data_IF_153319061081
#
_entry.id   IF_153319061081
#
_cell.length_a   1.000
_cell.length_b   1.000
_cell.length_c   1.000
_cell.angle_alpha   90.00
_cell.angle_beta   90.00
_cell.angle_gamma   90.00
#
_symmetry.space_group_name_H-M   'P 1'
#
loop_
_entity.id
_entity.type
_entity.pdbx_description
1 polymer ?
#
# COMPACT_ATOMS: atom_id res chain seq x y z
N UNK A 1 29.24 -63.78 -34.10
CA UNK A 1 29.46 -63.08 -33.11
C UNK A 1 28.86 -62.36 -33.80
N UNK A 2 27.95 -61.21 -33.29
CA UNK A 2 27.15 -61.11 -32.24
C UNK A 2 25.81 -60.82 -32.21
N UNK A 3 25.01 -60.91 -31.47
CA UNK A 3 23.57 -60.62 -31.54
C UNK A 3 23.42 -59.60 -30.40
N UNK A 4 22.15 -58.82 -30.97
CA UNK A 4 21.32 -57.70 -30.57
C UNK A 4 21.67 -57.26 -29.10
N UNK A 5 20.73 -56.03 -28.57
CA UNK A 5 19.47 -55.72 -28.96
C UNK A 5 19.75 -54.07 -29.88
N UNK A 6 19.01 -52.91 -29.03
CA UNK A 6 17.46 -52.52 -28.61
C UNK A 6 17.04 -51.38 -29.05
N UNK A 7 15.76 -50.93 -29.10
CA UNK A 7 15.47 -49.79 -29.54
C UNK A 7 15.18 -48.86 -28.75
N UNK A 8 15.24 -47.88 -29.33
CA UNK A 8 14.28 -46.44 -28.75
C UNK A 8 13.17 -45.95 -29.07
N UNK A 9 12.38 -46.12 -27.92
CA UNK A 9 11.17 -45.40 -28.22
C UNK A 9 11.39 -44.01 -27.27
N UNK A 10 10.61 -42.98 -27.58
CA UNK A 10 10.63 -41.70 -27.16
C UNK A 10 9.12 -41.19 -27.22
N UNK A 11 8.29 -41.54 -26.27
CA UNK A 11 7.16 -40.86 -25.73
C UNK A 11 7.45 -40.13 -24.55
N UNK A 12 7.28 -38.58 -24.62
CA UNK A 12 7.09 -37.62 -23.80
C UNK A 12 6.08 -36.87 -24.53
N UNK A 13 4.85 -36.42 -24.22
CA UNK A 13 4.23 -36.09 -23.27
C UNK A 13 4.20 -34.75 -23.13
N UNK A 14 2.48 -33.89 -22.81
CA UNK A 14 2.35 -33.05 -22.02
C UNK A 14 2.67 -31.83 -22.39
N UNK A 15 2.15 -31.26 -23.49
CA UNK A 15 1.50 -29.47 -23.00
C UNK A 15 1.64 -28.79 -21.83
N UNK A 16 2.50 -28.59 -21.34
CA UNK A 16 2.37 -27.88 -20.32
C UNK A 16 1.78 -26.36 -20.24
N UNK A 17 0.61 -26.24 -20.35
CA UNK A 17 -0.25 -25.43 -19.88
C UNK A 17 0.65 -24.58 -19.43
N UNK A 18 0.75 -23.37 -19.59
CA UNK A 18 1.59 -22.14 -18.39
C UNK A 18 1.08 -21.39 -17.96
N UNK A 19 0.00 -21.81 -16.87
CA UNK A 19 -0.79 -21.03 -16.33
C UNK A 19 -0.43 -19.38 -16.63
N UNK A 20 -1.12 -18.28 -16.62
CA UNK A 20 -0.49 -17.48 -16.91
C UNK A 20 -0.44 -16.67 -15.80
N UNK A 21 0.42 -15.60 -15.96
CA UNK A 21 0.78 -15.05 -14.20
C UNK A 21 -0.10 -13.97 -14.16
N UNK A 22 -0.92 -13.20 -15.46
CA UNK A 22 -1.58 -12.25 -15.36
C UNK A 22 -2.56 -11.43 -13.90
N UNK A 23 -2.96 -12.43 -13.08
CA UNK A 23 -3.37 -12.15 -12.33
C UNK A 23 -2.89 -11.68 -10.79
N UNK A 24 -2.03 -11.49 -10.43
CA UNK A 24 -1.04 -10.96 -9.51
C UNK A 24 -0.57 -10.07 -10.10
N UNK A 25 -0.23 -9.54 -10.95
CA UNK A 25 0.83 -7.91 -11.29
C UNK A 25 0.41 -7.08 -11.06
N UNK A 26 -1.09 -6.75 -10.72
CA UNK A 26 -2.23 -5.67 -11.02
C UNK A 26 -2.35 -4.87 -9.57
N UNK A 27 -1.93 -6.24 -8.55
CA UNK A 27 -2.13 -5.66 -7.29
C UNK A 27 -0.80 -5.08 -6.57
N UNK A 28 0.72 -5.86 -7.27
CA UNK A 28 2.07 -5.81 -7.15
C UNK A 28 1.91 -3.92 -7.84
N UNK A 29 1.35 -3.82 -9.09
CA UNK A 29 1.37 -2.30 -9.31
C UNK A 29 0.75 -1.27 -8.67
N UNK A 30 -0.13 -1.34 -7.62
CA UNK A 30 -0.98 -1.00 -7.22
C UNK A 30 -0.67 -0.78 -5.60
N UNK A 31 0.30 -1.30 -5.40
CA UNK A 31 1.19 -1.45 -3.93
C UNK A 31 2.35 -0.80 -4.25
N UNK A 32 2.96 -0.56 -5.86
CA UNK A 32 4.17 -0.06 -6.06
C UNK A 32 3.58 1.41 -5.59
N UNK A 33 2.22 2.35 -6.59
CA UNK A 33 1.95 3.52 -6.76
C UNK A 33 1.54 4.08 -5.37
N UNK A 34 1.06 3.10 -4.32
CA UNK A 34 1.14 3.87 -3.33
C UNK A 34 1.82 3.88 -2.19
N UNK A 35 3.03 3.10 -2.26
CA UNK A 35 4.48 3.38 -1.37
C UNK A 35 5.35 4.53 -2.38
N UNK A 36 5.20 4.73 -3.72
CA UNK A 36 5.56 5.68 -4.21
C UNK A 36 5.16 7.17 -4.05
N UNK A 37 3.45 6.94 -3.79
CA UNK A 37 3.15 8.08 -3.06
C UNK A 37 3.11 8.64 -1.91
N UNK A 38 3.02 7.51 -1.21
CA UNK A 38 3.94 7.53 0.75
C UNK A 38 5.33 8.11 0.25
N UNK A 39 6.06 7.49 -0.32
CA UNK A 39 7.32 8.20 -0.51
C UNK A 39 7.73 9.52 -1.05
N UNK A 40 6.87 9.73 -1.99
CA UNK A 40 7.01 11.43 -2.56
C UNK A 40 6.72 12.63 -1.00
N UNK A 41 5.23 12.15 -0.72
CA UNK A 41 4.42 13.02 0.30
C UNK A 41 5.68 12.73 1.55
N UNK A 42 6.75 11.83 2.25
CA UNK A 42 7.26 11.89 3.04
C UNK A 42 8.82 13.01 2.91
N UNK A 43 8.66 13.12 0.90
CA UNK A 43 10.33 13.89 1.09
C UNK A 43 9.65 15.28 1.20
N UNK A 44 8.29 15.95 0.23
CA UNK A 44 7.78 17.00 -0.18
C UNK A 44 7.15 17.97 0.59
N UNK A 45 6.96 17.23 1.37
CA UNK A 45 5.52 17.98 2.47
C UNK A 45 6.26 18.98 3.22
N UNK A 46 5.96 19.77 3.59
CA UNK A 46 6.55 20.98 4.99
C UNK A 46 4.95 20.73 6.15
N UNK A 47 4.06 20.97 5.45
CA UNK A 47 3.27 20.63 6.75
C UNK A 47 1.77 20.18 5.81
N UNK A 48 1.20 18.85 6.45
CA UNK A 48 -0.29 18.63 5.73
C UNK A 48 -0.65 17.50 6.42
N UNK A 49 -1.28 16.46 5.69
CA UNK A 49 -1.71 15.10 6.27
C UNK A 49 -2.00 14.08 4.86
N UNK A 50 -1.08 12.42 4.82
CA UNK A 50 -1.69 11.64 3.87
C UNK A 50 -2.05 10.69 4.65
N UNK A 51 -3.55 10.54 4.19
CA UNK A 51 -4.58 9.53 4.64
C UNK A 51 -4.72 8.64 3.39
N UNK A 52 -4.34 7.58 4.10
CA UNK A 52 -4.73 5.74 3.47
C UNK A 52 -5.98 5.13 3.61
N UNK A 53 -6.55 4.98 3.36
CA UNK A 53 -8.32 4.24 3.52
C UNK A 53 -8.15 3.06 2.99
N UNK A 54 -8.03 1.78 3.93
CA UNK A 54 -7.74 0.41 3.65
C UNK A 54 -9.42 -0.46 3.79
N UNK A 55 -9.35 -1.57 2.87
CA UNK A 55 -10.52 -2.44 3.12
C UNK A 55 -10.02 -3.59 2.43
N UNK A 56 -10.42 -4.81 3.34
CA UNK A 56 -9.93 -5.83 3.49
C UNK A 56 -8.18 -6.13 2.69
N UNK A 57 -7.55 -5.69 3.56
CA UNK A 57 -6.05 -5.71 3.72
C UNK A 57 -5.58 -4.62 2.54
N UNK A 58 -6.34 -4.20 2.10
CA UNK A 58 -5.76 -3.35 0.42
C UNK A 58 -5.61 -1.73 0.82
N UNK A 59 -5.02 -1.05 0.45
CA UNK A 59 -5.54 0.59 0.24
C UNK A 59 -5.76 0.49 -0.84
N UNK A 60 -7.42 1.44 -1.11
CA UNK A 60 -7.98 1.39 -1.74
C UNK A 60 -8.31 3.07 -2.25
N UNK A 61 -7.99 4.03 -1.58
CA UNK A 61 -8.13 5.53 -1.86
C UNK A 61 -6.39 6.24 -0.86
N UNK A 62 -6.22 7.09 -1.72
CA UNK A 62 -5.14 8.01 -1.14
C UNK A 62 -5.37 8.80 -1.32
N UNK A 63 -5.87 10.35 0.07
CA UNK A 63 -6.02 11.14 -0.17
C UNK A 63 -4.56 12.48 0.79
N UNK A 64 -4.80 13.43 0.09
CA UNK A 64 -3.31 14.05 0.16
C UNK A 64 -3.46 15.43 0.76
N UNK A 65 -3.82 16.37 1.38
CA UNK A 65 -3.65 17.71 1.99
C UNK A 65 -2.10 18.25 2.48
N UNK A 66 -1.66 19.57 1.87
CA UNK A 66 -0.68 20.19 2.18
C UNK A 66 -1.24 21.36 2.78
N UNK A 67 -0.38 22.53 3.92
CA UNK A 67 -1.13 23.37 4.41
C UNK A 67 -0.07 24.29 4.29
N UNK A 68 -0.24 25.34 3.26
CA UNK A 68 1.33 26.80 3.02
C UNK A 68 0.93 27.23 4.51
N UNK A 69 1.97 27.75 5.16
CA UNK A 69 1.72 28.48 6.38
C UNK A 69 2.68 29.75 5.89
N UNK A 70 1.48 30.88 5.69
CA UNK A 70 2.25 32.31 5.20
C UNK A 70 2.64 33.20 6.73
N UNK A 71 3.80 33.52 6.49
CA UNK A 71 3.98 34.39 7.95
C UNK A 71 5.05 35.57 7.28
N UNK A 72 4.59 36.64 7.96
CA UNK A 72 5.58 37.59 7.85
C UNK A 72 6.70 37.20 8.78
N UNK A 73 7.80 36.36 9.08
CA UNK A 73 8.48 35.85 10.01
C UNK A 73 10.04 34.80 9.75
N UNK A 74 9.32 34.35 8.27
CA UNK A 74 10.38 33.39 7.30
C UNK A 74 10.76 34.34 6.30
N UNK A 75 12.22 34.14 6.09
CA UNK A 75 12.67 34.62 4.89
C UNK A 75 12.94 33.69 3.65
N UNK A 76 12.98 32.54 4.06
CA UNK A 76 12.83 31.37 2.79
C UNK A 76 12.02 31.76 1.71
N UNK A 77 12.32 31.89 0.41
CA UNK A 77 11.96 31.73 -0.53
C UNK A 77 11.56 30.50 -1.60
N UNK A 78 10.45 30.06 -1.49
CA UNK A 78 9.93 28.92 -2.12
C UNK A 78 9.14 27.74 -0.89
N UNK A 79 8.27 26.97 -1.07
CA UNK A 79 7.70 26.07 -0.21
C UNK A 79 7.43 24.74 -1.37
N UNK A 80 7.40 25.15 -2.64
CA UNK A 80 6.97 23.77 -3.50
C UNK A 80 8.44 23.08 -4.10
N UNK A 81 8.81 21.82 -2.89
CA UNK A 81 9.89 20.86 -3.65
C UNK A 81 9.57 20.20 -5.06
N UNK A 82 9.89 20.20 -5.87
CA UNK A 82 9.83 19.75 -7.19
C UNK A 82 10.95 18.59 -7.33
N UNK A 83 10.12 17.03 -7.76
CA UNK A 83 10.99 15.93 -8.32
C UNK A 83 10.48 14.52 -7.50
N UNK A 84 10.86 13.52 -8.41
CA UNK A 84 10.63 12.27 -7.52
C UNK A 84 11.96 12.08 -6.78
N UNK A 85 11.48 11.49 -5.67
CA UNK A 85 12.51 11.11 -4.80
C UNK A 85 13.56 9.91 -5.16
N UNK A 86 15.46 10.18 -5.00
CA UNK A 86 15.42 9.23 -5.48
C UNK A 86 15.81 8.17 -4.52
N UNK A 87 15.46 8.10 -3.39
CA UNK A 87 16.02 7.18 -2.32
C UNK A 87 14.22 6.73 -1.67
N UNK A 88 14.61 5.27 -0.79
CA UNK A 88 13.12 5.90 0.15
C UNK A 88 13.16 6.09 1.08
N UNK A 89 12.68 6.92 1.95
CA UNK A 89 12.36 7.28 2.90
C UNK A 89 12.39 6.32 3.95
N UNK A 90 13.41 6.89 4.96
CA UNK A 90 13.11 5.86 6.39
C UNK A 90 11.59 5.45 7.15
N UNK A 91 10.90 6.23 7.16
CA UNK A 91 9.65 5.54 7.57
C UNK A 91 8.43 4.80 6.86
N UNK A 92 8.98 4.96 6.02
CA UNK A 92 8.34 4.21 4.62
C UNK A 92 8.11 2.45 4.87
N UNK A 93 8.97 1.73 5.57
CA UNK A 93 9.22 0.58 6.09
C UNK A 93 8.05 0.69 7.39
N UNK A 94 8.56 1.81 8.56
CA UNK A 94 7.06 1.63 9.58
C UNK A 94 5.80 1.66 8.72
N UNK A 95 5.50 2.28 8.20
CA UNK A 95 4.40 3.15 7.42
C UNK A 95 3.46 1.64 6.90
N UNK A 96 4.80 0.66 5.85
CA UNK A 96 4.37 -0.72 5.48
C UNK A 96 3.69 -1.59 6.65
N UNK A 97 4.80 -1.57 7.78
CA UNK A 97 4.23 -2.48 8.56
C UNK A 97 2.75 -2.31 9.51
N UNK A 98 2.50 -0.79 9.83
CA UNK A 98 1.05 -0.10 10.21
C UNK A 98 -0.13 -0.46 9.02
N UNK A 99 -0.20 -1.09 7.35
CA UNK A 99 -0.82 -0.95 6.58
C UNK A 99 -1.35 -2.29 7.13
N UNK A 100 -0.31 -3.19 7.22
CA UNK A 100 -0.40 -4.81 7.11
C UNK A 100 -1.55 -4.92 8.18
N UNK A 101 -1.30 -4.31 9.35
CA UNK A 101 -2.31 -4.35 10.32
C UNK A 101 -3.42 -4.17 10.15
N UNK A 102 -3.78 -3.37 9.63
CA UNK A 102 -4.85 -2.83 9.49
C UNK A 102 -6.32 -3.59 8.06
N UNK A 103 -7.09 -4.15 8.30
CA UNK A 103 -8.09 -4.89 7.43
C UNK A 103 -9.11 -3.78 6.82
N UNK A 104 -9.73 -3.49 7.76
CA UNK A 104 -10.44 -2.32 7.11
C UNK A 104 -10.85 -0.85 8.44
N UNK A 105 -10.36 -0.09 7.56
CA UNK A 105 -10.11 1.17 8.37
C UNK A 105 -9.21 2.62 7.51
N UNK A 106 -8.64 3.26 8.39
CA UNK A 106 -7.47 4.34 7.50
C UNK A 106 -6.38 4.30 8.76
N UNK A 107 -5.20 4.80 7.92
CA UNK A 107 -3.84 5.19 8.38
C UNK A 107 -3.64 6.90 7.87
N UNK A 108 -3.33 7.40 9.31
CA UNK A 108 -3.36 9.17 8.77
C UNK A 108 -1.76 9.32 9.27
N UNK A 109 -1.46 10.28 8.18
CA UNK A 109 0.26 10.14 8.70
C UNK A 109 0.20 12.08 8.51
N UNK A 110 0.47 12.27 9.98
CA UNK A 110 0.17 14.21 10.07
C UNK A 110 1.82 14.78 10.00
N UNK A 111 2.06 15.73 8.93
CA UNK A 111 3.13 16.70 8.55
C UNK A 111 3.20 17.78 9.23
N UNK A 112 4.13 18.13 10.00
CA UNK A 112 4.31 19.54 10.57
C UNK A 112 6.09 20.02 10.23
N UNK A 113 6.46 20.96 9.68
CA UNK A 113 7.43 21.46 9.65
C UNK A 113 8.98 20.13 9.27
N UNK A 114 8.56 19.73 8.11
CA UNK A 114 9.27 18.83 7.25
C UNK A 114 8.98 17.64 7.64
N UNK A 115 8.55 17.04 8.86
CA UNK A 115 8.73 15.87 9.57
C UNK A 115 6.91 15.38 9.82
N UNK A 116 7.23 14.28 9.80
CA UNK A 116 5.99 13.13 10.65
C UNK A 116 5.89 13.42 12.03
N UNK A 117 4.90 14.46 12.28
CA UNK A 117 4.42 14.77 13.47
C UNK A 117 3.92 13.12 14.73
N UNK A 118 3.23 12.60 13.52
CA UNK A 118 1.78 11.40 13.94
C UNK A 118 1.67 10.54 13.12
N UNK A 119 1.51 9.09 13.33
CA UNK A 119 0.50 8.52 12.55
C UNK A 119 -0.37 7.79 13.71
N UNK A 120 -1.74 7.86 12.72
CA UNK A 120 -2.97 7.83 13.96
C UNK A 120 -3.83 6.21 12.70
N UNK A 121 -3.76 5.61 13.69
CA UNK A 121 -4.17 4.29 12.88
C UNK A 121 -5.98 4.18 13.05
N UNK A 122 -7.12 4.22 12.44
CA UNK A 122 -8.21 3.86 12.87
C UNK A 122 -9.21 3.04 11.96
N UNK A 123 -9.24 1.84 12.88
CA UNK A 123 -9.58 0.21 12.43
C UNK A 123 -11.38 0.38 12.41
N UNK A 124 -11.91 0.93 11.50
CA UNK A 124 -13.46 0.60 11.71
C UNK A 124 -13.90 -0.82 11.51
N UNK A 125 -14.13 -1.66 12.78
CA UNK A 125 -14.80 -3.04 12.71
C UNK A 125 -16.15 -3.02 12.35
N UNK A 126 -15.95 -3.97 11.80
CA UNK A 126 -17.65 -4.34 11.46
C UNK A 126 -18.03 -4.87 12.31
N UNK A 127 -19.31 -4.20 13.07
CA UNK A 127 -19.83 -4.76 13.58
C UNK A 127 -20.93 -5.91 12.86
N UNK A 128 -20.48 -7.06 12.80
CA UNK A 128 -21.42 -7.96 12.44
C UNK A 128 -23.05 -7.55 13.01
N UNK A 129 -23.72 -7.75 12.31
CA UNK A 129 -25.29 -7.64 12.92
C UNK A 129 -25.63 -8.20 14.01
N UNK A 130 -26.15 -7.49 15.00
CA UNK A 130 -26.75 -8.32 16.12
C UNK A 130 -27.65 -9.57 15.75
N UNK A 131 -27.66 -10.61 15.26
CA UNK A 131 -28.78 -11.40 14.88
C UNK A 131 -29.74 -11.48 16.00
N UNK A 132 -30.78 -11.07 15.07
CA UNK A 132 -32.08 -10.95 16.28
C UNK A 132 -32.68 -12.42 16.76
N UNK A 133 -31.78 -12.79 17.79
CA UNK A 133 -31.97 -13.94 18.22
C UNK A 133 -33.16 -13.52 19.56
N UNK A 134 -33.04 -12.60 19.93
CA UNK A 134 -34.17 -12.44 21.17
C UNK A 134 -35.17 -11.57 20.53
N UNK A 135 -35.78 -11.70 19.87
CA UNK A 135 -37.59 -11.27 19.61
C UNK A 135 -38.17 -11.61 20.95
N UNK A 136 -38.01 -11.85 21.59
CA UNK A 136 -39.07 -11.37 22.87
C UNK A 136 -39.54 -10.30 23.34
N UNK A 137 -41.15 -10.34 23.32
CA UNK A 137 -41.78 -9.21 23.61
C UNK A 137 -42.17 -8.14 24.42
N UNK A 138 -43.05 -7.34 24.26
CA UNK A 138 -44.13 -6.64 24.58
C UNK A 138 -44.77 -5.71 23.88
#
# INVERSE_FOLDING_TARGET
MSDHPTARKNVTAEVRSARSPGRNTLGKQLQHQVLEIVNHFLFSAENGYLILTIQDGVVVKVEKTEKYIITNKSRETGYVKYGKPVSVHPLQAQIVTELQKIQYGQLVIRFANGKVEQIEKTEKRRVHEVEGVHGDGI
#
